data_IF_047407872640
#
_entry.id   IF_047407872640
#
_cell.length_a   1.000
_cell.length_b   1.000
_cell.length_c   1.000
_cell.angle_alpha   90.00
_cell.angle_beta   90.00
_cell.angle_gamma   90.00
#
_symmetry.space_group_name_H-M   'P 1'
#
loop_
_entity.id
_entity.type
_entity.pdbx_description
1 polymer ?
#
# COMPACT_ATOMS: atom_id res chain seq x y z
N UNK A 1 -8.80 19.25 9.80
CA UNK A 1 -8.69 18.60 8.56
C UNK A 1 -9.30 19.93 7.69
N UNK A 2 -8.53 20.38 6.25
CA UNK A 2 -9.05 21.71 5.84
C UNK A 2 -9.85 21.50 5.01
N UNK A 3 -10.65 22.61 4.11
CA UNK A 3 -11.50 22.04 3.24
C UNK A 3 -10.77 21.91 1.86
N UNK A 4 -10.81 20.90 1.05
CA UNK A 4 -10.04 19.88 -0.05
C UNK A 4 -9.24 19.45 0.30
N UNK A 5 -8.94 18.88 1.37
CA UNK A 5 -7.79 17.56 1.68
C UNK A 5 -8.31 16.49 1.66
N UNK A 6 -7.61 15.75 1.46
CA UNK A 6 -8.11 13.94 0.72
C UNK A 6 -7.88 13.48 2.61
N UNK A 7 -8.79 12.56 3.17
CA UNK A 7 -8.35 11.62 4.14
C UNK A 7 -7.33 11.80 4.86
N UNK A 8 -7.01 11.74 5.84
CA UNK A 8 -5.06 11.58 6.38
C UNK A 8 -4.93 9.94 5.84
N UNK A 9 -3.65 9.60 5.84
CA UNK A 9 -3.41 8.30 5.65
C UNK A 9 -2.52 8.64 6.67
N UNK A 10 -2.72 7.25 7.37
CA UNK A 10 -1.45 6.59 8.51
C UNK A 10 -0.87 5.27 7.58
N UNK A 11 0.61 6.05 8.15
CA UNK A 11 1.41 4.94 7.44
C UNK A 11 2.37 4.27 8.90
N UNK A 12 2.13 3.36 8.81
CA UNK A 12 2.95 2.14 9.91
C UNK A 12 4.29 1.63 9.10
N UNK A 13 5.55 1.77 9.77
CA UNK A 13 6.37 1.27 9.20
C UNK A 13 7.32 0.22 10.42
N UNK A 14 6.99 -1.07 10.02
CA UNK A 14 7.80 -2.51 10.50
C UNK A 14 8.89 -2.57 10.01
N UNK A 15 9.62 -2.99 11.09
CA UNK A 15 11.23 -3.43 10.92
C UNK A 15 11.03 -5.10 10.05
N UNK A 16 9.74 -5.82 10.48
CA UNK A 16 9.89 -6.97 9.75
C UNK A 16 7.65 -6.54 9.34
N UNK A 17 7.52 -6.71 7.96
CA UNK A 17 6.41 -7.03 7.55
C UNK A 17 6.02 -8.49 8.21
N UNK A 18 5.24 -8.98 8.77
CA UNK A 18 4.71 -9.91 9.01
C UNK A 18 3.17 -9.71 8.39
N UNK A 19 2.69 -10.81 6.85
CA UNK A 19 1.68 -10.28 6.30
C UNK A 19 0.53 -11.41 7.07
N UNK A 20 0.70 -12.28 7.72
CA UNK A 20 -0.17 -12.59 8.57
C UNK A 20 -1.05 -12.31 9.59
N UNK A 21 -0.26 -10.90 10.58
CA UNK A 21 -0.67 -10.54 11.66
C UNK A 21 -1.20 -8.95 10.84
N UNK A 22 -0.90 -8.67 9.44
CA UNK A 22 -1.24 -7.41 9.18
C UNK A 22 -2.77 -7.38 8.59
N UNK A 23 -2.63 -8.95 8.14
CA UNK A 23 -4.52 -9.04 7.43
C UNK A 23 -4.72 -9.71 8.60
N UNK A 24 -4.62 -10.35 9.36
CA UNK A 24 -5.66 -10.90 10.79
C UNK A 24 -6.13 -9.81 11.47
N UNK A 25 -5.07 -8.97 11.49
CA UNK A 25 -6.02 -7.22 12.24
C UNK A 25 -6.70 -6.44 11.18
N UNK A 26 -6.67 -6.35 10.29
CA UNK A 26 -7.72 -6.03 9.07
C UNK A 26 -7.24 -4.38 8.78
N UNK A 27 -5.81 -4.09 9.20
CA UNK A 27 -5.40 -2.80 8.79
C UNK A 27 -5.75 -2.16 7.58
N UNK A 28 -5.93 -2.88 6.17
CA UNK A 28 -6.11 -2.32 5.21
C UNK A 28 -8.01 -1.61 5.03
N UNK A 29 -8.55 -2.11 6.03
CA UNK A 29 -10.05 -1.64 6.21
C UNK A 29 -10.39 -0.31 6.79
N UNK A 30 -9.36 -0.11 7.61
CA UNK A 30 -8.80 1.02 8.26
C UNK A 30 -7.91 2.31 7.89
N UNK A 31 -7.86 2.48 6.71
CA UNK A 31 -7.38 3.40 5.68
C UNK A 31 -5.67 3.46 6.21
N UNK A 32 -5.33 2.31 7.18
CA UNK A 32 -3.99 2.27 7.68
C UNK A 32 -2.94 1.55 6.50
N UNK A 33 -1.85 2.08 6.05
CA UNK A 33 -1.58 1.29 5.01
C UNK A 33 -0.19 1.27 6.28
N UNK A 34 0.48 0.02 6.23
CA UNK A 34 1.66 -0.73 6.51
C UNK A 34 2.44 -1.19 5.35
N UNK A 35 3.83 -0.55 5.49
CA UNK A 35 4.89 -0.62 4.29
C UNK A 35 6.14 -1.38 5.33
N UNK A 36 6.61 -2.00 4.32
CA UNK A 36 8.01 -2.82 4.96
C UNK A 36 9.22 -1.25 4.80
N UNK A 37 9.97 -1.47 6.26
CA UNK A 37 11.35 -1.14 5.52
C UNK A 37 12.38 -1.38 4.86
N UNK A 38 12.65 -0.98 3.93
CA UNK A 38 13.79 -1.62 3.18
C UNK A 38 15.63 -0.84 3.24
N UNK A 39 16.11 -1.85 4.40
CA UNK A 39 17.38 -1.16 4.84
C UNK A 39 18.50 -1.32 3.93
N UNK A 40 17.93 -1.55 2.48
CA UNK A 40 18.88 -2.00 1.33
C UNK A 40 18.03 -1.96 0.47
N UNK A 41 18.18 -1.24 -0.91
CA UNK A 41 17.21 -0.85 -2.26
C UNK A 41 17.76 -2.49 -2.70
N UNK A 42 16.95 -3.00 -3.76
CA UNK A 42 17.06 -3.78 -4.05
C UNK A 42 17.66 -4.07 -5.66
N UNK A 43 18.02 -5.04 -6.32
CA UNK A 43 18.50 -4.77 -7.30
C UNK A 43 17.86 -4.03 -8.69
N UNK A 44 18.44 -2.95 -9.22
CA UNK A 44 17.45 -1.83 -10.27
C UNK A 44 16.48 -2.77 -10.64
N UNK A 45 16.83 -4.10 -11.30
CA UNK A 45 16.03 -4.82 -12.61
C UNK A 45 14.91 -5.14 -11.54
N UNK A 46 14.61 -5.77 -10.32
CA UNK A 46 14.23 -6.31 -9.90
C UNK A 46 12.85 -5.12 -8.73
N UNK A 47 13.51 -4.09 -8.78
CA UNK A 47 12.44 -3.10 -8.65
C UNK A 47 11.80 -2.33 -9.20
N UNK A 48 12.32 -2.06 -10.34
CA UNK A 48 11.74 -1.59 -11.55
C UNK A 48 10.67 -2.40 -12.11
N UNK A 49 11.10 -4.03 -12.07
CA UNK A 49 10.12 -5.09 -12.32
C UNK A 49 8.82 -4.68 -10.97
N UNK A 50 8.76 -4.92 -9.86
CA UNK A 50 8.13 -4.87 -8.33
C UNK A 50 7.00 -3.32 -8.31
N UNK A 51 8.04 -2.39 -9.30
CA UNK A 51 7.26 -0.92 -9.10
C UNK A 51 6.38 -0.79 -10.08
N UNK A 52 6.65 -1.67 -11.63
CA UNK A 52 5.68 -1.37 -12.82
C UNK A 52 4.21 -2.85 -11.91
N UNK A 53 4.59 -3.78 -11.98
CA UNK A 53 3.89 -4.55 -10.96
C UNK A 53 2.89 -3.81 -10.00
N UNK A 54 3.32 -3.06 -9.03
CA UNK A 54 2.37 -2.22 -8.20
C UNK A 54 1.64 -1.09 -8.88
N UNK A 55 1.84 -0.81 -9.75
CA UNK A 55 1.38 0.22 -10.66
C UNK A 55 -0.04 -0.51 -11.12
N UNK A 56 0.32 -1.09 -11.96
CA UNK A 56 -0.82 -2.06 -13.10
C UNK A 56 -2.01 -2.95 -12.09
N UNK A 57 -1.11 -2.84 -10.81
CA UNK A 57 -2.42 -3.70 -9.53
C UNK A 57 -3.14 -2.45 -8.95
N UNK A 58 -2.47 -1.74 -8.86
CA UNK A 58 -3.17 -0.55 -8.10
C UNK A 58 -4.41 0.25 -9.65
N UNK A 59 -3.96 0.26 -10.45
CA UNK A 59 -4.89 0.64 -11.87
C UNK A 59 -6.14 -0.19 -12.20
N UNK A 60 -5.45 -1.98 -11.51
CA UNK A 60 -7.01 -2.84 -11.65
C UNK A 60 -7.65 -2.52 -10.55
N UNK A 61 -7.36 -2.45 -9.46
CA UNK A 61 -8.24 -2.25 -8.23
C UNK A 61 -9.01 -0.82 -8.10
N UNK A 62 -8.48 0.27 -8.94
CA UNK A 62 -9.04 1.48 -8.99
C UNK A 62 -10.11 1.21 -9.78
N UNK A 63 -9.94 0.71 -11.05
CA UNK A 63 -11.31 0.66 -12.03
C UNK A 63 -12.49 -0.82 -11.38
N UNK A 64 -11.56 -1.86 -10.24
CA UNK A 64 -12.72 -2.41 -9.59
C UNK A 64 -13.47 -1.76 -8.85
N UNK A 65 -12.93 -0.81 -7.96
CA UNK A 65 -13.83 -0.03 -7.26
C UNK A 65 -14.57 1.22 -7.82
N UNK A 66 -14.48 1.07 -8.86
CA UNK A 66 -15.21 2.31 -9.58
C UNK A 66 -16.88 1.45 -9.90
N UNK A 67 -17.28 0.55 -9.77
CA UNK A 67 -18.18 0.06 -9.99
C UNK A 67 -18.87 -0.37 -8.74
N UNK A 68 -18.75 0.42 -7.81
CA UNK A 68 -19.82 0.19 -6.40
C UNK A 68 -20.21 1.97 -6.19
N UNK A 69 -20.24 2.85 -7.20
CA UNK A 69 -21.24 4.24 -6.74
C UNK A 69 -22.80 4.31 -7.14
#
# INVERSE_FOLDING_TARGET
MNEGENPPIAIILCASKNEEEIELLEVDKSGIHVGQYLTLLPPKELFQEKLHKAIERAKESFWAKGLEE
#
